data_IF_136609561256
#
_entry.id   IF_136609561256
#
_cell.length_a   1.000
_cell.length_b   1.000
_cell.length_c   1.000
_cell.angle_alpha   90.00
_cell.angle_beta   90.00
_cell.angle_gamma   90.00
#
_symmetry.space_group_name_H-M   'P 1'
#
loop_
_entity.id
_entity.type
_entity.pdbx_description
1 polymer ?
#
# COMPACT_ATOMS: atom_id res chain seq x y z
N UNK A 1 -7.19 -2.21 33.15
CA UNK A 1 -6.41 -2.87 32.35
C UNK A 1 -5.52 -3.43 32.53
N UNK A 2 -5.39 -4.82 32.08
CA UNK A 2 -3.97 -6.12 32.63
C UNK A 2 -3.43 -5.85 31.23
N UNK A 3 -1.67 -5.98 31.97
CA UNK A 3 -0.65 -6.10 30.05
C UNK A 3 -0.90 -7.29 29.74
N UNK A 4 -1.65 -8.50 29.88
CA UNK A 4 -2.17 -9.70 29.27
C UNK A 4 -3.51 -9.10 28.14
N UNK A 5 -4.23 -8.02 28.82
CA UNK A 5 -5.67 -7.94 27.62
C UNK A 5 -4.97 -6.56 26.79
N UNK A 6 -3.67 -6.25 27.48
CA UNK A 6 -3.61 -5.11 26.00
C UNK A 6 -2.62 -5.96 25.14
N UNK A 7 -1.76 -6.79 25.71
CA UNK A 7 -1.01 -7.77 24.31
C UNK A 7 -1.98 -8.27 23.49
N UNK A 8 -3.13 -9.20 24.27
CA UNK A 8 -3.93 -9.60 23.34
C UNK A 8 -4.60 -8.81 22.17
N UNK A 9 -5.23 -7.60 22.87
CA UNK A 9 -5.94 -6.42 21.56
C UNK A 9 -5.18 -5.75 21.02
N UNK A 10 -3.69 -5.60 21.09
CA UNK A 10 -2.67 -5.18 19.54
C UNK A 10 -2.48 -6.59 18.83
N UNK A 11 -2.43 -7.95 19.56
CA UNK A 11 -2.38 -8.71 18.29
C UNK A 11 -3.73 -9.08 17.17
N UNK A 12 -5.01 -8.98 18.51
CA UNK A 12 -6.22 -8.89 16.86
C UNK A 12 -6.05 -8.00 16.53
N UNK A 13 -5.67 -6.65 16.57
CA UNK A 13 -5.42 -5.36 15.78
C UNK A 13 -4.61 -5.60 14.40
N UNK A 14 -3.25 -6.22 14.94
CA UNK A 14 -2.65 -6.90 13.50
C UNK A 14 -2.64 -7.77 13.07
N UNK A 15 -3.41 -8.86 13.43
CA UNK A 15 -4.30 -10.12 12.44
C UNK A 15 -5.01 -9.11 11.49
N UNK A 16 -6.17 -8.47 12.34
CA UNK A 16 -7.48 -7.95 11.58
C UNK A 16 -6.55 -7.06 10.12
N UNK A 17 -5.47 -6.15 10.55
CA UNK A 17 -4.55 -5.36 9.68
C UNK A 17 -4.04 -6.09 8.71
N UNK A 18 -3.87 -7.18 8.77
CA UNK A 18 -2.70 -8.08 8.28
C UNK A 18 -3.50 -8.53 7.39
N UNK A 19 -4.16 -9.25 7.27
CA UNK A 19 -4.75 -10.36 6.57
C UNK A 19 -5.36 -9.62 5.42
N UNK A 20 -6.05 -8.38 5.55
CA UNK A 20 -7.10 -7.75 4.90
C UNK A 20 -6.29 -7.22 4.01
N UNK A 21 -5.13 -6.62 4.31
CA UNK A 21 -4.09 -6.20 3.63
C UNK A 21 -3.24 -6.72 2.86
N UNK A 22 -2.77 -7.75 3.26
CA UNK A 22 -1.79 -9.01 2.63
C UNK A 22 -2.61 -9.32 1.21
N UNK A 23 -3.74 -10.13 1.53
CA UNK A 23 -5.02 -10.25 0.70
C UNK A 23 -5.17 -9.06 -0.64
N UNK A 24 -5.30 -7.97 0.13
CA UNK A 24 -5.37 -6.71 -0.99
C UNK A 24 -4.27 -6.67 -1.96
N UNK A 25 -2.73 -6.54 -1.32
CA UNK A 25 -1.78 -6.36 -1.53
C UNK A 25 -1.34 -8.04 -2.67
N UNK A 26 -1.61 -8.94 -2.32
CA UNK A 26 -1.59 -9.86 -3.30
C UNK A 26 -2.52 -10.11 -4.95
N UNK A 27 -3.47 -9.52 -4.74
CA UNK A 27 -4.21 -9.90 -5.79
C UNK A 27 -3.97 -8.62 -6.76
N UNK A 28 -3.63 -7.21 -5.91
CA UNK A 28 -2.78 -6.08 -7.36
C UNK A 28 -2.05 -6.55 -7.89
N UNK A 29 -1.10 -6.80 -6.59
CA UNK A 29 0.36 -7.67 -7.42
C UNK A 29 -0.18 -9.11 -8.73
N UNK A 30 -0.78 -9.23 -8.44
CA UNK A 30 -1.72 -10.86 -9.54
C UNK A 30 -2.21 -10.05 -10.87
N UNK A 31 -3.02 -9.03 -10.60
CA UNK A 31 -3.69 -8.18 -11.77
C UNK A 31 -2.47 -7.69 -12.37
N UNK A 32 -1.54 -6.83 -11.69
CA UNK A 32 -0.44 -6.16 -12.28
C UNK A 32 0.23 -6.99 -13.22
N UNK A 33 0.40 -8.42 -12.86
CA UNK A 33 1.15 -9.16 -13.83
C UNK A 33 0.71 -9.60 -14.94
N UNK A 34 -0.28 -9.21 -14.75
CA UNK A 34 -1.27 -10.22 -16.53
C UNK A 34 -1.65 -8.57 -17.40
N UNK A 35 -1.46 -7.67 -16.39
CA UNK A 35 -1.62 -6.44 -17.26
C UNK A 35 -0.26 -5.34 -16.93
N UNK A 36 0.58 -5.46 -18.01
CA UNK A 36 1.82 -4.75 -18.16
C UNK A 36 1.67 -3.49 -18.61
N UNK A 37 0.50 -2.91 -18.90
CA UNK A 37 0.27 -1.56 -19.47
C UNK A 37 0.02 -0.89 -18.45
N UNK A 38 -1.20 -1.39 -17.61
CA UNK A 38 -1.45 -0.78 -15.99
C UNK A 38 -0.52 -0.75 -15.05
N UNK A 39 0.49 -2.07 -15.49
CA UNK A 39 1.58 -2.19 -14.57
C UNK A 39 2.47 -0.59 -14.66
N UNK A 40 3.04 -0.59 -16.07
CA UNK A 40 4.27 0.31 -16.68
C UNK A 40 4.03 1.56 -16.08
N UNK A 41 2.43 2.16 -16.42
CA UNK A 41 1.74 3.52 -15.88
C UNK A 41 1.74 3.91 -14.41
N UNK A 42 1.61 3.08 -13.72
CA UNK A 42 1.61 2.54 -12.43
C UNK A 42 3.08 3.05 -12.17
N UNK A 43 3.99 2.49 -12.42
CA UNK A 43 6.04 2.60 -11.70
C UNK A 43 5.93 4.27 -12.53
N UNK A 44 5.26 4.36 -13.87
CA UNK A 44 5.75 5.38 -13.87
C UNK A 44 5.23 7.01 -12.91
N UNK A 45 4.29 7.08 -12.53
CA UNK A 45 3.17 8.01 -11.90
C UNK A 45 4.30 7.71 -10.66
N UNK A 46 4.74 6.67 -10.06
CA UNK A 46 5.61 6.59 -8.81
C UNK A 46 7.17 7.17 -9.06
N UNK A 47 7.43 6.97 -10.17
CA UNK A 47 9.11 7.32 -10.60
C UNK A 47 8.60 8.93 -10.55
N UNK A 48 7.90 9.19 -11.89
CA UNK A 48 7.72 10.80 -11.71
C UNK A 48 7.04 11.92 -10.45
N UNK A 49 6.35 10.91 -9.94
CA UNK A 49 6.31 11.55 -8.08
C UNK A 49 7.36 11.75 -7.13
N UNK A 50 8.31 10.54 -7.33
CA UNK A 50 9.86 10.52 -6.72
C UNK A 50 10.50 11.27 -6.91
N UNK A 51 10.73 11.87 -8.16
CA UNK A 51 11.24 12.70 -9.07
C UNK A 51 11.15 14.07 -8.49
N UNK A 52 10.03 14.54 -8.68
CA UNK A 52 9.48 15.86 -8.07
C UNK A 52 9.53 16.19 -6.77
N UNK A 53 9.84 14.59 -5.84
CA UNK A 53 9.96 15.29 -4.23
C UNK A 53 11.26 14.74 -3.68
N UNK A 54 12.22 14.74 -4.55
CA UNK A 54 13.90 14.35 -4.38
C UNK A 54 13.79 13.14 -3.66
N UNK A 55 13.28 12.34 -4.41
CA UNK A 55 13.19 10.86 -3.70
C UNK A 55 12.71 10.73 -1.86
N UNK A 56 11.76 11.50 -1.78
CA UNK A 56 10.92 11.34 -0.50
C UNK A 56 9.78 10.46 -0.86
N UNK A 57 9.46 9.10 0.02
CA UNK A 57 8.63 8.86 0.38
C UNK A 57 8.15 9.43 2.14
N UNK A 58 7.05 10.78 2.03
CA UNK A 58 6.11 11.16 2.84
C UNK A 58 4.65 10.74 2.82
N UNK A 59 4.16 10.85 4.06
CA UNK A 59 2.74 10.68 3.69
C UNK A 59 1.78 11.94 3.14
N UNK A 60 2.87 12.95 3.06
CA UNK A 60 1.74 13.68 1.85
C UNK A 60 2.56 13.62 0.01
N UNK A 61 3.23 12.88 0.24
CA UNK A 61 3.98 12.81 -0.89
C UNK A 61 3.15 11.37 -1.62
N UNK A 62 3.09 10.34 -0.48
CA UNK A 62 2.17 9.37 -1.06
C UNK A 62 0.99 9.52 -0.82
N UNK A 63 0.30 10.66 -0.79
CA UNK A 63 -0.92 11.43 -1.24
C UNK A 63 -1.52 11.45 -2.82
N UNK A 64 0.09 12.37 -3.25
CA UNK A 64 0.15 12.59 -4.81
C UNK A 64 -0.36 11.38 -5.33
N UNK A 65 0.24 10.02 -5.52
CA UNK A 65 -0.45 9.01 -6.42
C UNK A 65 -1.61 8.55 -6.89
N UNK A 66 -2.18 9.44 -7.71
CA UNK A 66 -3.52 8.94 -7.44
C UNK A 66 -3.86 7.63 -8.34
N UNK A 67 -3.06 7.38 -9.06
CA UNK A 67 -3.04 5.78 -10.04
C UNK A 67 -2.78 4.89 -9.02
N UNK A 68 -1.97 4.94 -8.49
CA UNK A 68 -1.58 3.75 -7.20
C UNK A 68 -3.18 3.98 -6.42
N UNK A 69 -3.47 5.42 -5.73
CA UNK A 69 -4.61 4.76 -5.13
C UNK A 69 -5.96 3.80 -6.00
N UNK A 70 -6.17 4.67 -7.38
CA UNK A 70 -6.73 3.50 -8.12
C UNK A 70 -6.59 2.08 -7.97
N UNK A 71 -4.92 1.50 -7.86
CA UNK A 71 -5.23 0.40 -8.21
C UNK A 71 -5.12 -0.71 -7.20
N UNK A 72 -4.98 0.26 -5.80
CA UNK A 72 -5.43 -0.30 -4.24
C UNK A 72 -6.63 -0.40 -3.58
N UNK A 73 -7.60 0.69 -4.46
CA UNK A 73 -9.13 0.96 -3.55
C UNK A 73 -10.20 0.88 -4.90
#
# INVERSE_FOLDING_TARGET
VTDELLAAQAFVFFLAGFETSSTTISFALHELAYNPDVQEKLIKEIHETLERNNGKITYAVSNEMKYLEMVID
#
